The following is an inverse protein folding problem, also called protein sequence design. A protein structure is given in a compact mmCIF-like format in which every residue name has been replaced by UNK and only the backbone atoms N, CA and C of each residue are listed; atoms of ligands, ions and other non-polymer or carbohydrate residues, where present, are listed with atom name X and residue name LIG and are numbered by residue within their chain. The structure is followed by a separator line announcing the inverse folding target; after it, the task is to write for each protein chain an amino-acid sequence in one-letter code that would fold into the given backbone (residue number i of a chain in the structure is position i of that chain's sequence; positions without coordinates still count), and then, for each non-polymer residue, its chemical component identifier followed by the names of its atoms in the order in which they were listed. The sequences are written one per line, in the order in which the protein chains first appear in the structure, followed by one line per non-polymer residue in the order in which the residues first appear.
data_IF_592221918041
#
_entry.id   IF_592221918041
#
_cell.length_a   1.000
_cell.length_b   1.000
_cell.length_c   1.000
_cell.angle_alpha   90.00
_cell.angle_beta   90.00
_cell.angle_gamma   90.00
#
_symmetry.space_group_name_H-M   'P 1'
#
loop_
_entity.id
_entity.type
_entity.pdbx_description
1 polymer ?
#
# COMPACT_ATOMS: atom_id res chain seq x y z
N UNK A 1 1.97 2.07 16.36
CA UNK A 1 2.77 2.85 15.95
C UNK A 1 3.31 2.53 14.49
N UNK A 2 3.82 3.46 13.73
CA UNK A 2 4.06 3.13 11.96
C UNK A 2 5.48 2.61 12.10
N UNK A 3 5.06 1.47 11.29
CA UNK A 3 6.21 0.21 11.12
C UNK A 3 6.21 0.57 9.22
N UNK A 4 7.95 0.12 9.05
CA UNK A 4 8.15 0.30 7.76
C UNK A 4 9.18 -0.65 6.96
N UNK A 5 9.25 -0.91 5.63
CA UNK A 5 10.29 -1.66 5.45
C UNK A 5 10.57 -1.10 4.29
N UNK A 6 12.00 -1.30 4.12
CA UNK A 6 12.61 -0.85 2.84
C UNK A 6 12.76 -1.78 1.49
N UNK A 7 12.14 -1.41 0.85
CA UNK A 7 12.21 -2.85 -0.80
C UNK A 7 13.47 -2.33 -1.17
N UNK A 8 13.86 -2.92 -2.48
CA UNK A 8 15.24 -2.05 -3.81
C UNK A 8 14.48 -1.26 -4.61
N UNK A 9 13.19 -0.57 -4.71
CA UNK A 9 12.82 0.32 -5.60
C UNK A 9 11.77 0.99 -4.82
N UNK A 10 11.00 0.74 -3.77
CA UNK A 10 9.56 1.09 -3.07
C UNK A 10 10.02 0.89 -1.41
N UNK A 11 9.08 1.80 -0.68
CA UNK A 11 8.89 1.27 0.74
C UNK A 11 7.34 0.57 1.04
N UNK A 12 7.17 -0.05 2.11
CA UNK A 12 5.87 -0.47 2.65
C UNK A 12 6.22 0.53 3.52
N UNK A 13 4.58 0.73 4.13
CA UNK A 13 4.13 1.73 5.61
C UNK A 13 2.66 0.84 5.97
N UNK A 14 3.27 0.29 7.19
CA UNK A 14 2.43 -0.38 8.13
C UNK A 14 2.03 0.56 9.50
N UNK A 15 0.26 0.63 9.36
CA UNK A 15 0.56 1.61 10.43
C UNK A 15 -0.95 1.05 11.07
N UNK A 16 -0.39 -0.01 11.99
CA UNK A 16 -1.63 -0.76 13.35
C UNK A 16 -2.78 0.22 13.20
N UNK A 17 -2.80 1.87 13.55
CA UNK A 17 -4.25 2.18 13.97
C UNK A 17 -4.07 3.42 13.08
N UNK A 18 -4.20 3.91 11.78
CA UNK A 18 -4.34 4.66 10.88
C UNK A 18 -5.76 5.89 11.54
N UNK A 19 -5.27 7.28 11.74
CA UNK A 19 -6.17 8.48 12.29
C UNK A 19 -7.20 8.15 11.65
N UNK A 20 -7.25 8.21 9.98
CA UNK A 20 -8.41 8.59 9.39
C UNK A 20 -9.59 7.92 9.90
N UNK A 21 -9.57 6.35 10.09
CA UNK A 21 -10.49 5.39 10.29
C UNK A 21 -10.64 3.99 11.51
N UNK A 22 -9.19 4.51 12.34
CA UNK A 22 -8.78 3.54 13.56
C UNK A 22 -8.88 2.26 13.12
N UNK A 23 -8.62 2.03 12.06
CA UNK A 23 -8.03 0.53 11.79
C UNK A 23 -6.79 0.52 11.14
N UNK A 24 -5.99 -1.14 11.00
CA UNK A 24 -4.87 -0.97 10.02
C UNK A 24 -5.19 -0.79 8.47
N UNK A 25 -3.77 -0.12 8.58
CA UNK A 25 -3.30 0.30 7.02
C UNK A 25 -2.20 -0.17 6.39
N UNK A 26 -1.68 -0.49 5.39
CA UNK A 26 -0.88 -0.88 5.09
C UNK A 26 -0.91 -0.05 3.05
N UNK A 27 0.51 0.40 2.87
CA UNK A 27 0.38 1.59 1.54
C UNK A 27 1.80 1.37 1.09
N UNK A 28 2.11 1.40 0.00
CA UNK A 28 2.99 1.05 -0.20
C UNK A 28 3.19 2.62 -0.99
N UNK A 29 4.89 3.04 -0.43
CA UNK A 29 5.75 4.34 -0.82
C UNK A 29 6.44 3.73 -2.22
N UNK A 30 6.03 5.18 -3.12
CA UNK A 30 6.74 4.42 -4.74
C UNK A 30 7.76 5.97 -4.28
N UNK A 31 9.12 5.58 -4.59
CA UNK A 31 9.97 7.04 -4.66
C UNK A 31 9.66 7.77 -6.06
N UNK A 32 9.22 9.06 -5.72
CA UNK A 32 9.14 10.20 -7.16
C UNK A 32 10.03 11.20 -7.07
N UNK A 33 10.59 11.92 -6.13
CA UNK A 33 11.90 12.35 -6.01
C UNK A 33 12.56 11.75 -4.79
N UNK A 34 13.80 12.68 -4.48
CA UNK A 34 15.16 12.20 -3.53
C UNK A 34 14.48 12.52 -2.19
N UNK A 35 12.67 13.59 -1.87
CA UNK A 35 12.55 13.73 -0.66
C UNK A 35 10.78 13.88 -1.01
N UNK A 36 10.40 13.00 -1.87
CA UNK A 36 8.47 12.53 -1.91
C UNK A 36 8.60 11.31 -2.51
N UNK A 37 8.06 11.01 -1.62
CA UNK A 37 7.09 9.37 -1.77
C UNK A 37 5.74 9.67 -2.45
N UNK A 38 5.21 9.00 -3.37
CA UNK A 38 3.76 8.78 -3.48
C UNK A 38 3.26 7.27 -2.41
N UNK A 39 2.46 7.87 -1.58
CA UNK A 39 1.41 6.45 -1.16
C UNK A 39 0.57 6.17 -1.53
N UNK A 40 0.09 5.32 -1.73
CA UNK A 40 -0.57 3.94 -2.39
C UNK A 40 -1.05 2.91 -1.53
N UNK A 41 -1.84 3.14 -0.61
CA UNK A 41 -3.15 2.07 0.00
C UNK A 41 -3.73 0.93 -0.94
N UNK A 42 -2.75 -0.28 0.05
CA UNK A 42 -3.06 -1.14 -0.32
C UNK A 42 -4.30 -2.28 0.14
N UNK A 43 -4.32 -1.96 1.27
CA UNK A 43 -5.30 -2.96 2.39
C UNK A 43 -5.45 -2.16 3.54
N UNK A 44 -7.12 -2.25 3.90
CA UNK A 44 -7.26 -2.08 5.29
C UNK A 44 -7.50 -2.92 6.42
N UNK A 45 -7.88 -2.70 7.63
CA UNK A 45 -8.25 -3.71 8.65
C UNK A 45 -7.81 -5.07 8.84
N UNK A 46 -7.82 -6.15 8.99
CA UNK A 46 -7.60 -7.44 8.67
C UNK A 46 -6.73 -7.80 7.79
N UNK A 47 -6.75 -7.29 6.50
CA UNK A 47 -6.49 -7.73 5.27
C UNK A 47 -4.87 -7.25 5.22
N UNK A 48 -4.65 -5.60 5.90
CA UNK A 48 -3.50 -5.43 6.33
C UNK A 48 -2.85 -5.67 7.29
N UNK A 49 -3.32 -6.00 8.07
CA UNK A 49 -2.73 -7.12 9.47
C UNK A 49 -1.83 -8.31 8.75
N UNK A 50 -3.22 -9.13 7.77
CA UNK A 50 -2.39 -10.19 7.14
C UNK A 50 -1.44 -9.99 6.05
N UNK A 51 -1.46 -9.24 5.19
CA UNK A 51 -0.47 -8.87 3.89
C UNK A 51 0.64 -8.36 4.53
N UNK A 52 1.02 -7.54 5.96
CA UNK A 52 2.15 -7.15 6.60
C UNK A 52 2.85 -8.04 7.12
N UNK A 53 2.18 -9.15 7.52
CA UNK A 53 2.58 -10.58 8.01
C UNK A 53 3.52 -11.69 7.14
N UNK A 54 2.82 -11.59 6.07
CA UNK A 54 3.14 -12.26 4.72
C UNK A 54 4.96 -11.97 4.08
N UNK A 55 5.35 -12.73 3.63
CA UNK A 55 6.70 -12.48 3.11
C UNK A 55 6.27 -12.12 1.53
N UNK A 56 5.90 -11.15 1.08
CA UNK A 56 5.34 -10.83 0.17
C UNK A 56 6.82 -10.03 -0.41
N UNK A 57 7.00 -10.84 -2.09
CA UNK A 57 8.20 -10.25 -2.61
C UNK A 57 7.26 -8.57 -3.21
N UNK A 58 8.13 -7.79 -3.71
CA UNK A 58 8.28 -6.74 -4.03
C UNK A 58 7.45 -6.29 -5.29
N UNK A 59 7.49 -7.32 -6.38
CA UNK A 59 6.68 -7.17 -7.64
C UNK A 59 4.69 -7.41 -7.09
N UNK A 60 4.75 -8.02 -6.22
CA UNK A 60 3.31 -8.85 -5.55
C UNK A 60 2.71 -7.69 -4.90
N UNK A 61 3.63 -6.66 -4.13
CA UNK A 61 2.96 -5.28 -3.79
C UNK A 61 2.57 -4.07 -4.66
N UNK A 62 3.84 -4.22 -5.55
CA UNK A 62 3.88 -3.79 -6.84
C UNK A 62 2.17 -3.79 -7.92
N UNK A 63 1.77 -5.02 -7.77
CA UNK A 63 1.02 -5.14 -8.40
C UNK A 63 -0.96 -5.16 -7.39
N UNK A 64 -0.38 -5.20 -6.27
CA UNK A 64 -1.57 -4.35 -5.56
C UNK A 64 -1.81 -3.48 -5.63
N UNK A 65 -0.46 -2.52 -5.55
CA UNK A 65 -1.17 -0.71 -5.43
C UNK A 65 -1.05 -0.51 -7.15
N UNK A 66 -0.87 -1.14 -7.85
CA UNK A 66 -1.51 -1.53 -9.31
C UNK A 66 -2.96 -1.31 -9.61
N UNK A 67 -3.32 -2.55 -8.66
CA UNK A 67 -4.61 -2.75 -8.86
C UNK A 67 -5.60 -2.00 -8.14
N UNK A 68 -5.03 -0.88 -7.04
CA UNK A 68 -5.38 0.10 -6.19
C UNK A 68 -5.92 1.59 -7.18
N UNK A 69 -5.41 1.43 -8.32
CA UNK A 69 -5.26 2.82 -9.19
C UNK A 69 -6.39 2.97 -9.62
N UNK A 70 -8.11 3.80 -9.67
CA UNK A 70 -9.40 3.82 -10.59
C UNK A 70 -8.79 4.65 -11.33
N UNK A 71 -7.85 5.32 -11.86
CA UNK A 71 -8.09 6.09 -13.19
C UNK A 71 -7.95 5.45 -14.61
N UNK A 72 -8.12 4.00 -14.41
CA UNK A 72 -8.17 3.08 -15.38
C UNK A 72 -9.05 2.00 -15.43
N UNK A 73 -10.31 2.17 -15.34
CA UNK A 73 -11.38 0.73 -15.20
C UNK A 73 -12.87 1.30 -15.32
N UNK A 74 -13.09 2.73 -16.21
CA UNK A 74 -14.54 2.92 -16.21
C UNK A 74 -14.68 2.45 -17.62
N UNK A 75 -14.65 0.75 -17.61
CA UNK A 75 -15.54 -0.29 -18.12
C UNK A 75 -17.04 0.04 -17.77
N UNK A 76 -18.14 1.00 -17.99
CA UNK A 76 -19.12 1.18 -17.80
C UNK A 76 -20.14 -0.38 -18.11
N UNK A 77 -20.82 -0.57 -17.27
CA UNK A 77 -21.74 -1.48 -17.67
C UNK A 77 -22.83 -1.19 -18.26
N UNK A 78 -23.32 -0.85 -19.57
CA UNK A 78 -24.07 -1.29 -20.31
C UNK A 78 -24.62 -0.74 -21.82
#
# INVERSE_FOLDING_TARGET
MRKYRQLSQIGVSYLEKAPDHGQPELAVLFPVSRRRHRVVPIAVGEEATRLWQQPLGEEALIKLAAGQNPEQGKAAPA
#
